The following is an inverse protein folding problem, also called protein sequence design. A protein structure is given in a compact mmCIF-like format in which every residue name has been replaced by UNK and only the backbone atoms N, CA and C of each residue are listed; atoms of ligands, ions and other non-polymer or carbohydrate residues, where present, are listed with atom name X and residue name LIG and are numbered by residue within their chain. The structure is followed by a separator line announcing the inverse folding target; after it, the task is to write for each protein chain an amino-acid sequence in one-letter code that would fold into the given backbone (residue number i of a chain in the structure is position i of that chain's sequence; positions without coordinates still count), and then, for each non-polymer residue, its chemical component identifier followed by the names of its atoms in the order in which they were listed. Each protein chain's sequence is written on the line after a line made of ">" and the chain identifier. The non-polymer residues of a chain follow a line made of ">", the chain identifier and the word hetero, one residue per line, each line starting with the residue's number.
data_IF_405450923923
#
_entry.id   IF_405450923923
#
_cell.length_a   1.000
_cell.length_b   1.000
_cell.length_c   1.000
_cell.angle_alpha   90.00
_cell.angle_beta   90.00
_cell.angle_gamma   90.00
#
_symmetry.space_group_name_H-M   'P 1'
#
loop_
_entity.id
_entity.type
_entity.pdbx_description
1 polymer ?
#
# COMPACT_ATOMS: atom_id res chain seq x y z
N UNK A 1 -15.82 13.74 6.14
CA UNK A 1 -15.84 14.48 7.59
C UNK A 1 -17.04 15.87 7.14
N UNK A 2 -17.11 16.05 5.98
CA UNK A 2 -18.07 17.53 6.03
C UNK A 2 -19.29 17.19 6.10
N UNK A 3 -20.04 16.24 5.12
CA UNK A 3 -20.71 14.58 5.07
C UNK A 3 -21.64 14.50 6.28
N UNK A 4 -20.50 13.98 7.03
CA UNK A 4 -21.09 13.77 8.70
C UNK A 4 -21.20 14.51 9.21
N UNK A 5 -20.40 15.91 9.37
CA UNK A 5 -21.25 17.17 9.87
C UNK A 5 -22.51 17.89 9.76
N UNK A 6 -22.69 17.64 8.71
CA UNK A 6 -24.00 18.02 7.80
C UNK A 6 -25.24 16.81 8.51
N UNK A 7 -24.77 15.96 8.49
CA UNK A 7 -25.76 14.62 8.87
C UNK A 7 -25.98 14.95 10.19
N UNK A 8 -25.09 15.25 11.15
CA UNK A 8 -25.33 15.37 13.08
C UNK A 8 -26.05 17.07 12.69
N UNK A 9 -25.44 17.95 12.53
CA UNK A 9 -26.31 19.31 12.61
C UNK A 9 -27.37 19.35 11.66
N UNK A 10 -27.62 18.37 10.94
CA UNK A 10 -29.31 18.62 10.38
C UNK A 10 -29.37 19.64 9.11
N UNK A 11 -27.96 19.93 8.39
CA UNK A 11 -27.49 20.83 7.35
C UNK A 11 -27.44 19.49 6.00
N UNK A 12 -28.56 19.93 4.88
CA UNK A 12 -27.92 19.99 3.37
C UNK A 12 -26.55 19.70 2.91
N UNK A 13 -26.23 19.22 2.18
CA UNK A 13 -24.92 18.95 1.04
C UNK A 13 -24.84 20.38 0.74
N UNK A 14 -23.43 20.92 0.88
CA UNK A 14 -23.29 22.30 0.43
C UNK A 14 -22.75 22.21 -0.49
N UNK A 15 -22.64 21.01 -0.97
CA UNK A 15 -22.25 20.68 -2.78
C UNK A 15 -21.93 19.46 -3.42
N UNK A 16 -21.99 19.17 -4.91
CA UNK A 16 -21.76 17.74 -4.57
C UNK A 16 -21.13 16.64 -4.09
N UNK A 17 -19.35 17.37 -4.25
CA UNK A 17 -18.64 16.46 -3.63
C UNK A 17 -18.96 15.85 -2.18
N UNK A 18 -19.29 16.88 -1.55
CA UNK A 18 -20.27 16.54 -0.48
C UNK A 18 -21.50 15.05 -0.02
N UNK A 19 -22.13 15.91 -1.14
CA UNK A 19 -23.51 14.42 -1.12
C UNK A 19 -22.84 13.47 -1.96
N UNK A 20 -21.59 13.35 -2.44
CA UNK A 20 -21.34 12.20 -2.83
C UNK A 20 -20.05 11.28 -1.69
N UNK A 21 -19.50 12.31 -0.98
CA UNK A 21 -18.70 11.88 0.55
C UNK A 21 -19.68 10.96 0.76
N UNK A 22 -18.73 9.59 1.26
CA UNK A 22 -19.24 8.20 2.46
C UNK A 22 -19.32 9.32 3.71
N UNK A 23 -20.10 8.71 4.22
CA UNK A 23 -20.34 9.80 5.80
C UNK A 23 -19.51 8.59 6.73
N UNK A 24 -18.71 9.11 8.09
CA UNK A 24 -18.29 8.64 9.20
C UNK A 24 -18.95 7.58 9.65
N UNK A 25 -20.33 6.92 9.06
CA UNK A 25 -21.38 6.08 10.42
C UNK A 25 -20.55 5.31 11.20
N UNK A 26 -19.28 4.70 10.77
CA UNK A 26 -18.57 3.31 11.54
C UNK A 26 -18.25 4.32 12.98
N UNK A 27 -17.74 5.91 12.85
CA UNK A 27 -16.89 6.14 14.01
C UNK A 27 -18.08 6.70 14.93
N UNK A 28 -19.33 6.87 14.51
CA UNK A 28 -20.09 7.52 15.53
C UNK A 28 -21.41 6.64 15.99
N UNK A 29 -22.04 6.38 17.49
CA UNK A 29 -23.05 5.61 17.44
C UNK A 29 -23.58 6.40 18.74
N UNK A 30 -24.84 5.75 18.63
CA UNK A 30 -25.88 6.48 20.22
C UNK A 30 -25.56 5.23 21.41
N UNK A 31 -24.89 4.60 20.95
CA UNK A 31 -24.41 3.68 22.33
C UNK A 31 -22.73 3.85 22.86
N UNK A 32 -22.42 4.75 23.81
CA UNK A 32 -21.49 4.80 24.46
C UNK A 32 -20.52 3.86 24.56
N UNK A 33 -19.66 3.76 24.31
CA UNK A 33 -18.62 2.56 24.70
C UNK A 33 -17.53 3.62 26.06
N UNK A 34 -17.33 3.42 26.81
CA UNK A 34 -16.71 4.19 27.78
C UNK A 34 -15.58 3.55 28.28
N UNK A 35 -15.26 2.30 27.91
CA UNK A 35 -13.90 1.27 28.26
C UNK A 35 -12.42 2.24 28.25
N UNK A 36 -12.04 2.38 28.85
CA UNK A 36 -10.73 3.05 28.75
C UNK A 36 -9.60 2.35 27.49
N UNK A 37 -9.38 2.92 27.02
CA UNK A 37 -8.70 2.89 25.60
C UNK A 37 -6.85 2.18 26.51
N UNK A 38 -6.40 1.31 25.87
CA UNK A 38 -5.30 0.98 26.58
C UNK A 38 -4.42 0.99 24.86
N UNK A 39 -3.48 2.46 25.24
CA UNK A 39 -2.93 2.81 23.93
C UNK A 39 -1.67 1.57 23.75
N UNK A 40 -1.47 1.00 22.46
CA UNK A 40 -1.16 -0.23 21.88
C UNK A 40 0.35 0.52 21.73
N UNK A 41 1.12 0.26 22.22
CA UNK A 41 2.70 0.52 22.19
C UNK A 41 3.72 -0.20 21.42
N UNK A 42 4.19 0.24 20.19
CA UNK A 42 5.27 -0.73 19.50
C UNK A 42 5.90 -1.68 20.24
N UNK A 43 5.68 -3.20 19.49
CA UNK A 43 6.98 -4.13 20.52
C UNK A 43 8.25 -3.92 19.99
N UNK A 44 8.75 -3.07 19.23
CA UNK A 44 10.18 -2.69 18.57
C UNK A 44 10.45 -1.18 19.01
N UNK A 45 11.64 -1.14 19.95
CA UNK A 45 12.07 0.43 19.41
C UNK A 45 11.71 1.18 17.77
N UNK A 46 11.12 2.19 18.06
CA UNK A 46 9.97 2.99 16.48
C UNK A 46 12.10 4.00 16.28
N UNK A 47 12.70 3.76 16.85
CA UNK A 47 14.34 4.61 16.34
C UNK A 47 14.85 3.66 15.76
N UNK A 48 14.39 2.45 15.68
CA UNK A 48 15.43 1.36 15.16
C UNK A 48 15.52 1.56 13.90
N UNK A 49 16.87 1.70 13.27
CA UNK A 49 17.09 1.85 10.90
C UNK A 49 17.84 0.65 11.11
N UNK A 50 17.36 0.49 9.64
CA UNK A 50 18.23 -0.67 8.65
C UNK A 50 20.15 -0.21 9.34
N UNK A 51 20.66 -1.00 9.91
CA UNK A 51 22.75 -1.22 10.35
C UNK A 51 22.98 -1.66 9.00
N UNK A 52 24.23 -1.30 9.15
CA UNK A 52 24.99 -1.83 7.90
C UNK A 52 24.92 -3.29 7.87
N UNK A 53 24.45 -4.50 8.58
CA UNK A 53 24.64 -5.45 8.25
C UNK A 53 23.36 -5.52 7.53
N UNK A 54 22.16 -4.80 7.33
CA UNK A 54 20.78 -5.14 6.97
C UNK A 54 20.82 -5.57 5.29
N UNK A 55 19.82 -6.88 5.14
CA UNK A 55 19.95 -7.16 3.58
C UNK A 55 20.65 -5.92 2.40
N UNK A 56 21.04 -6.45 1.81
CA UNK A 56 21.68 -5.47 0.63
C UNK A 56 22.07 -3.37 1.10
N UNK A 57 22.59 -4.05 2.23
CA UNK A 57 23.36 -2.59 2.51
C UNK A 57 24.12 -1.92 1.60
N UNK A 58 25.20 -2.52 1.64
CA UNK A 58 25.99 -2.36 0.69
C UNK A 58 25.69 -2.17 -0.97
N UNK A 59 24.99 -2.49 -1.29
CA UNK A 59 24.24 -2.00 -2.73
C UNK A 59 23.18 -1.28 -2.95
N UNK A 60 23.02 -1.14 -1.89
CA UNK A 60 21.70 -0.08 -1.75
C UNK A 60 22.70 1.34 -1.12
N UNK A 61 23.86 1.17 -0.73
CA UNK A 61 24.73 2.38 -0.30
C UNK A 61 25.28 3.36 -1.23
N UNK A 62 25.18 2.34 -2.39
CA UNK A 62 25.69 2.87 -3.48
C UNK A 62 24.89 3.97 -4.13
N UNK A 63 23.52 4.20 -4.41
CA UNK A 63 22.88 4.51 -5.23
C UNK A 63 22.79 5.93 -4.63
N UNK A 64 22.27 6.75 -6.11
CA UNK A 64 21.65 8.10 -5.32
C UNK A 64 20.39 8.56 -5.34
N UNK A 65 20.20 8.93 -3.75
CA UNK A 65 19.01 9.51 -3.54
C UNK A 65 18.72 11.10 -3.37
N UNK A 66 20.00 11.51 -3.64
CA UNK A 66 19.74 12.95 -3.19
C UNK A 66 18.90 13.44 -4.72
N UNK A 67 19.14 12.66 -5.92
CA UNK A 67 18.11 13.04 -6.81
C UNK A 67 16.86 12.60 -7.51
N UNK A 68 16.46 13.01 -8.02
CA UNK A 68 14.84 12.16 -7.97
C UNK A 68 15.11 11.73 -9.49
N UNK A 69 14.93 10.40 -9.51
CA UNK A 69 14.63 9.02 -10.51
C UNK A 69 16.21 8.62 -10.78
N UNK A 70 17.26 8.80 -9.78
CA UNK A 70 18.61 8.36 -10.34
C UNK A 70 18.74 7.01 -9.36
N UNK A 71 17.55 6.21 -9.06
CA UNK A 71 17.99 4.89 -8.33
C UNK A 71 17.93 3.79 -8.94
N UNK A 72 18.67 2.50 -8.77
CA UNK A 72 17.96 1.09 -9.44
C UNK A 72 16.61 0.81 -8.81
N UNK A 73 15.44 1.12 -9.00
CA UNK A 73 14.30 0.79 -8.34
C UNK A 73 14.17 -0.90 -8.07
N UNK A 74 14.49 -1.53 -9.20
CA UNK A 74 14.52 -3.27 -8.71
C UNK A 74 15.62 -3.45 -7.88
N UNK A 75 16.87 -2.85 -7.91
CA UNK A 75 17.82 -3.12 -6.47
C UNK A 75 16.99 -3.01 -5.15
N UNK A 76 16.19 -1.77 -5.31
CA UNK A 76 15.92 -1.00 -3.80
C UNK A 76 14.44 -1.62 -3.67
N UNK A 77 13.58 -2.09 -4.40
CA UNK A 77 12.29 -2.71 -3.81
C UNK A 77 13.08 -4.44 -3.25
N UNK A 78 13.70 -4.55 -3.96
CA UNK A 78 14.56 -6.32 -3.56
C UNK A 78 14.93 -5.98 -1.81
N UNK A 79 15.71 -4.49 -1.13
CA UNK A 79 16.07 -4.46 -0.25
C UNK A 79 14.97 -4.67 0.72
N UNK A 80 13.98 -3.82 0.46
CA UNK A 80 12.82 -3.64 1.23
C UNK A 80 12.20 -4.79 1.17
N UNK A 81 12.14 -6.08 0.19
CA UNK A 81 11.39 -7.18 0.43
C UNK A 81 11.90 -8.07 1.24
N UNK A 82 13.21 -8.13 1.32
CA UNK A 82 14.19 -8.93 1.86
C UNK A 82 14.24 -8.12 3.15
N UNK A 83 13.88 -6.95 3.68
CA UNK A 83 14.05 -6.81 5.04
C UNK A 83 12.84 -6.99 5.94
N UNK A 84 11.48 -6.80 5.15
CA UNK A 84 10.44 -7.52 5.86
C UNK A 84 10.26 -8.86 5.61
N UNK A 85 10.65 -9.46 4.88
CA UNK A 85 10.13 -11.21 4.55
C UNK A 85 11.50 -11.90 4.64
N UNK A 86 12.96 -11.28 5.30
CA UNK A 86 13.81 -12.09 5.59
C UNK A 86 14.93 -12.12 4.08
N UNK A 87 16.39 -12.41 4.71
CA UNK A 87 17.21 -11.72 4.12
C UNK A 87 17.39 -12.49 2.94
N UNK A 88 16.92 -14.54 3.05
CA UNK A 88 16.91 -16.02 2.22
C UNK A 88 15.70 -15.14 1.10
N UNK A 89 14.78 -14.43 1.42
CA UNK A 89 13.68 -14.07 0.80
C UNK A 89 13.38 -13.77 -0.56
N UNK A 90 12.66 -14.61 -2.05
CA UNK A 90 13.14 -14.11 -2.94
C UNK A 90 11.42 -13.41 -3.05
N UNK A 91 12.18 -11.80 -3.83
CA UNK A 91 11.21 -11.03 -4.13
C UNK A 91 9.98 -11.61 -5.66
N UNK A 92 8.57 -11.66 -5.83
CA UNK A 92 8.21 -11.96 -6.89
C UNK A 92 8.78 -10.95 -7.77
N UNK A 93 8.53 -11.21 -9.42
CA UNK A 93 8.82 -10.42 -10.48
C UNK A 93 7.59 -9.55 -10.71
N UNK A 94 8.21 -8.19 -11.41
CA UNK A 94 7.41 -7.03 -11.44
C UNK A 94 6.15 -7.50 -12.80
N UNK A 95 5.30 -7.31 -11.90
CA UNK A 95 3.83 -7.20 -12.99
C UNK A 95 3.43 -6.38 -13.99
N UNK A 96 3.18 -5.89 -14.48
CA UNK A 96 2.87 -4.99 -15.44
C UNK A 96 1.67 -5.68 -16.14
N UNK A 97 0.52 -5.42 -16.07
CA UNK A 97 -0.89 -5.33 -16.63
C UNK A 97 -1.43 -4.19 -17.29
N UNK A 98 -1.39 -4.57 -19.00
CA UNK A 98 -2.11 -3.01 -19.45
C UNK A 98 -3.52 -3.33 -19.02
N UNK A 99 -4.34 -2.66 -18.45
CA UNK A 99 -5.69 -2.50 -18.54
C UNK A 99 -5.83 -2.33 -19.94
N UNK A 100 -6.39 -2.61 -21.04
CA UNK A 100 -6.32 -2.31 -22.26
C UNK A 100 -5.92 -2.97 -23.73
N UNK A 101 -5.91 -4.46 -23.66
CA UNK A 101 -6.16 -4.84 -24.92
C UNK A 101 -6.60 -6.62 -24.76
N UNK A 102 -7.82 -6.65 -24.99
CA UNK A 102 -8.26 -8.24 -25.22
C UNK A 102 -7.48 -8.91 -26.32
N UNK A 103 -6.97 -10.20 -25.81
CA UNK A 103 -6.92 -11.14 -26.82
C UNK A 103 -6.24 -12.29 -25.57
N UNK A 104 -7.50 -13.01 -25.32
CA UNK A 104 -7.61 -14.17 -24.91
C UNK A 104 -6.65 -15.10 -25.87
N UNK A 105 -5.54 -15.44 -25.38
CA UNK A 105 -4.67 -16.75 -25.52
C UNK A 105 -5.20 -17.97 -25.26
N UNK A 106 -5.78 -18.23 -26.32
CA UNK A 106 -6.23 -19.66 -26.60
C UNK A 106 -5.32 -20.58 -26.69
N UNK A 107 -4.52 -21.83 -25.58
CA UNK A 107 -3.84 -23.07 -26.39
C UNK A 107 -4.64 -22.80 -27.69
N UNK A 108 -3.33 -23.55 -28.78
CA UNK A 108 -3.59 -23.58 -30.13
C UNK A 108 -3.77 -25.42 -29.78
N UNK A 109 -5.02 -25.51 -30.24
CA UNK A 109 -5.58 -26.79 -30.38
C UNK A 109 -4.18 -27.71 -31.51
N UNK A 110 -3.95 -28.47 -31.98
CA UNK A 110 -3.27 -29.01 -33.36
C UNK A 110 -4.77 -29.62 -33.41
N UNK A 111 -5.02 -29.37 -34.95
CA UNK A 111 -5.53 -30.15 -35.78
C UNK A 111 -4.97 -31.34 -36.22
N UNK A 112 -5.52 -32.31 -36.11
CA UNK A 112 -4.62 -33.65 -37.44
C UNK A 112 -5.33 -33.45 -38.69
N UNK A 113 -5.31 -33.04 -39.54
CA UNK A 113 -5.59 -33.99 -40.66
C UNK A 113 -4.91 -32.47 -41.76
N UNK A 114 -3.38 -32.64 -42.45
CA UNK A 114 -3.36 -32.18 -44.05
C UNK A 114 -2.16 -31.32 -43.72
#
# INVERSE_FOLDING_TARGET
>A
MVRTIGLIAGIGPLTQFDAFATPMNASFTAKPDNTPYTALKPSYDMTTVNGANAPMAPQVATQDTATEDKIDEQLFNKSIWQSVNGADSKMPEPQHSVIGSGSSSQPAAKDPDG
#
